data_IF_671980895155
#
_entry.id   IF_671980895155
#
_cell.length_a   1.000
_cell.length_b   1.000
_cell.length_c   1.000
_cell.angle_alpha   90.00
_cell.angle_beta   90.00
_cell.angle_gamma   90.00
#
_symmetry.space_group_name_H-M   'P 1'
#
loop_
_entity.id
_entity.type
_entity.pdbx_description
1 polymer ?
#
# COMPACT_ATOMS: atom_id res chain seq x y z
N UNK A 1 -11.42 11.95 4.53
CA UNK A 1 -11.17 11.95 6.30
C UNK A 1 -11.73 11.37 7.08
N UNK A 2 -11.00 11.13 8.38
CA UNK A 2 -11.60 10.21 8.90
C UNK A 2 -12.05 11.50 9.94
N UNK A 3 -13.85 11.30 10.64
CA UNK A 3 -14.11 12.15 11.44
C UNK A 3 -13.46 11.97 13.08
N UNK A 4 -12.67 12.93 13.12
CA UNK A 4 -11.91 12.92 14.57
C UNK A 4 -11.21 14.05 14.61
N UNK A 5 -11.13 14.70 15.82
CA UNK A 5 -10.47 15.95 16.08
C UNK A 5 -9.92 16.01 17.48
N UNK A 6 -8.56 16.62 17.65
CA UNK A 6 -8.09 17.08 18.98
C UNK A 6 -8.39 18.40 19.89
N UNK A 7 -8.69 17.81 21.07
CA UNK A 7 -9.19 19.26 22.15
C UNK A 7 -7.72 20.23 22.23
N UNK A 8 -7.92 21.30 22.89
CA UNK A 8 -6.78 22.17 23.30
C UNK A 8 -6.03 21.45 24.58
N UNK A 9 -5.75 20.33 24.90
CA UNK A 9 -5.33 18.89 25.71
C UNK A 9 -4.75 18.28 24.76
N UNK A 10 -4.93 18.15 23.59
CA UNK A 10 -4.34 17.00 22.62
C UNK A 10 -4.62 15.65 22.66
N UNK A 11 -6.10 15.69 23.57
CA UNK A 11 -7.13 14.54 23.04
C UNK A 11 -7.50 14.03 21.91
N UNK A 12 -7.35 12.91 21.34
CA UNK A 12 -7.62 13.08 20.30
C UNK A 12 -9.49 12.32 20.31
N UNK A 13 -10.68 12.74 19.89
CA UNK A 13 -11.72 12.11 19.89
C UNK A 13 -12.65 11.99 18.43
N UNK A 14 -13.05 10.66 18.44
CA UNK A 14 -13.58 10.40 17.47
C UNK A 14 -15.18 10.91 17.24
N UNK A 15 -15.66 11.23 16.36
CA UNK A 15 -16.98 11.80 16.04
C UNK A 15 -17.98 10.80 15.35
N UNK A 16 -17.13 9.84 14.48
CA UNK A 16 -18.41 9.43 13.56
C UNK A 16 -18.74 7.91 14.33
N UNK A 17 -19.20 7.55 13.23
CA UNK A 17 -19.73 5.88 13.64
C UNK A 17 -18.89 4.84 13.02
N UNK A 18 -18.77 3.30 12.64
CA UNK A 18 -18.15 3.24 12.62
C UNK A 18 -18.45 2.67 10.80
N UNK A 19 -19.73 2.80 10.54
CA UNK A 19 -20.11 2.79 9.27
C UNK A 19 -19.85 4.03 8.51
N UNK A 20 -19.47 5.23 8.93
CA UNK A 20 -19.00 6.49 8.77
C UNK A 20 -17.64 6.27 7.85
N UNK A 21 -16.64 5.06 7.93
CA UNK A 21 -15.30 4.36 7.64
C UNK A 21 -15.84 4.20 6.19
N UNK A 22 -16.68 3.83 6.21
CA UNK A 22 -16.84 3.04 4.60
C UNK A 22 -17.82 3.65 4.06
N UNK A 23 -16.82 4.48 3.63
CA UNK A 23 -17.67 5.52 2.21
C UNK A 23 -17.17 5.25 1.14
N UNK A 24 -17.65 5.24 0.19
CA UNK A 24 -17.50 4.53 -1.64
C UNK A 24 -16.28 4.80 -1.78
N UNK A 25 -15.46 5.79 -1.80
CA UNK A 25 -13.82 5.72 -1.95
C UNK A 25 -13.36 4.52 -1.21
N UNK A 26 -13.63 4.67 0.12
CA UNK A 26 -12.89 3.62 0.71
C UNK A 26 -13.30 2.21 0.67
N UNK A 27 -14.31 2.24 0.24
CA UNK A 27 -15.06 0.85 -0.02
C UNK A 27 -14.21 0.27 -1.80
N UNK A 28 -13.73 1.35 -3.01
CA UNK A 28 -13.17 1.31 -4.05
C UNK A 28 -11.70 0.83 -3.70
N UNK A 29 -11.24 1.93 -2.58
CA UNK A 29 -9.51 1.59 -2.29
C UNK A 29 -9.61 0.34 -2.01
N UNK A 30 -10.09 -0.82 -0.83
CA UNK A 30 -10.65 -1.76 -0.23
C UNK A 30 -10.67 -2.92 -1.71
N UNK A 31 -11.36 -2.41 -2.51
CA UNK A 31 -12.13 -3.71 -3.50
C UNK A 31 -10.42 -3.55 -4.20
N UNK A 32 -9.79 -2.33 -4.62
CA UNK A 32 -8.56 -2.31 -5.29
C UNK A 32 -7.60 -3.20 -4.87
N UNK A 33 -7.52 -3.34 -3.29
CA UNK A 33 -6.59 -3.90 -2.33
C UNK A 33 -6.72 -5.25 -2.22
N UNK A 34 -7.62 -5.95 -2.33
CA UNK A 34 -8.38 -7.27 -2.51
C UNK A 34 -7.85 -7.76 -3.62
N UNK A 35 -8.14 -7.10 -5.00
CA UNK A 35 -8.05 -7.45 -6.67
C UNK A 35 -6.72 -7.76 -6.79
N UNK A 36 -5.63 -6.28 -6.19
CA UNK A 36 -4.17 -6.72 -6.55
C UNK A 36 -3.71 -7.84 -5.53
N UNK A 37 -4.35 -8.08 -4.24
CA UNK A 37 -3.62 -9.33 -3.46
C UNK A 37 -3.89 -10.45 -4.37
N UNK A 38 -5.39 -10.73 -4.55
CA UNK A 38 -5.19 -11.57 -5.51
C UNK A 38 -4.79 -11.81 -6.79
N UNK A 39 -4.28 -10.75 -7.41
CA UNK A 39 -3.29 -11.11 -8.29
C UNK A 39 -1.71 -12.36 -8.31
N UNK A 40 -1.52 -10.85 -7.11
CA UNK A 40 0.13 -10.89 -6.57
C UNK A 40 0.02 -12.80 -5.83
N UNK A 41 -0.71 -13.00 -5.18
CA UNK A 41 -0.77 -14.70 -4.57
C UNK A 41 -1.03 -15.34 -5.46
N UNK A 42 -2.09 -14.87 -7.11
CA UNK A 42 -2.27 -15.90 -7.85
C UNK A 42 -0.84 -16.08 -8.90
N UNK A 43 0.14 -15.01 -8.59
CA UNK A 43 1.60 -15.37 -9.59
C UNK A 43 2.11 -16.35 -8.60
N UNK A 44 2.25 -15.92 -7.38
CA UNK A 44 2.80 -16.92 -6.44
C UNK A 44 2.41 -18.26 -6.54
N UNK A 45 1.30 -18.87 -6.62
CA UNK A 45 1.26 -20.15 -7.08
C UNK A 45 1.59 -20.43 -8.12
N UNK A 46 1.22 -20.18 -9.23
CA UNK A 46 2.01 -20.32 -10.43
C UNK A 46 3.48 -20.75 -10.09
N UNK A 47 3.88 -19.96 -9.41
CA UNK A 47 5.46 -19.98 -9.25
C UNK A 47 5.34 -21.72 -8.33
N UNK A 48 4.89 -21.81 -7.95
CA UNK A 48 4.95 -22.87 -6.58
C UNK A 48 3.91 -23.93 -6.87
N UNK A 49 3.06 -24.42 -7.91
CA UNK A 49 2.30 -25.59 -8.33
C UNK A 49 2.59 -25.52 -9.71
N UNK A 50 1.65 -26.57 -9.60
CA UNK A 50 1.36 -27.90 -11.23
C UNK A 50 -0.10 -27.94 -11.49
N UNK A 51 -0.22 -28.32 -12.66
CA UNK A 51 -1.74 -29.35 -13.26
C UNK A 51 -2.59 -28.47 -13.11
N UNK A 52 -3.48 -28.79 -12.35
CA UNK A 52 -5.02 -28.15 -12.52
C UNK A 52 -5.19 -27.04 -11.66
N UNK A 53 -4.26 -27.05 -10.27
CA UNK A 53 -3.97 -25.40 -9.83
C UNK A 53 -3.69 -24.28 -10.74
N UNK A 54 -2.33 -24.76 -11.03
CA UNK A 54 -1.79 -23.93 -12.32
C UNK A 54 -2.40 -23.25 -13.44
N UNK A 55 -3.00 -24.41 -14.23
CA UNK A 55 -4.47 -23.94 -15.07
C UNK A 55 -5.17 -23.36 -14.77
N UNK A 56 -6.00 -23.26 -13.84
CA UNK A 56 -7.11 -22.33 -12.93
C UNK A 56 -6.88 -21.37 -12.81
N UNK A 57 -5.62 -21.47 -12.07
CA UNK A 57 -4.50 -19.71 -11.74
C UNK A 57 -4.80 -18.46 -12.58
N UNK A 58 -3.75 -19.05 -13.57
CA UNK A 58 -3.80 -18.37 -15.35
C UNK A 58 -4.56 -17.57 -15.51
N UNK A 59 -6.19 -18.61 -15.35
CA UNK A 59 -7.02 -17.61 -15.99
C UNK A 59 -7.65 -16.93 -15.09
N UNK A 60 -7.67 -16.69 -13.21
CA UNK A 60 -7.96 -15.77 -12.72
C UNK A 60 -7.36 -14.87 -13.01
N UNK A 61 -5.64 -15.13 -13.30
CA UNK A 61 -4.37 -13.96 -13.24
C UNK A 61 -5.27 -12.65 -14.09
N UNK A 62 -5.75 -13.18 -15.04
CA UNK A 62 -6.25 -12.20 -16.09
C UNK A 62 -7.41 -11.52 -15.84
N UNK A 63 -8.71 -11.97 -15.22
CA UNK A 63 -9.47 -11.43 -14.33
C UNK A 63 -9.38 -10.25 -13.25
N UNK A 64 -8.36 -10.97 -12.17
CA UNK A 64 -7.79 -9.96 -10.83
C UNK A 64 -6.99 -8.80 -11.91
N UNK A 65 -6.04 -8.81 -12.77
CA UNK A 65 -5.37 -8.29 -13.57
C UNK A 65 -6.44 -6.86 -13.77
N UNK A 66 -7.26 -7.31 -14.66
CA UNK A 66 -8.15 -6.38 -15.69
C UNK A 66 -9.04 -5.72 -14.13
N UNK A 67 -9.01 -6.06 -13.19
CA UNK A 67 -10.35 -5.72 -11.90
C UNK A 67 -9.45 -4.44 -11.50
N UNK A 68 -8.01 -5.21 -10.98
CA UNK A 68 -7.46 -4.34 -10.45
C UNK A 68 -6.81 -3.28 -11.54
N UNK A 69 -5.98 -3.45 -12.60
CA UNK A 69 -6.05 -1.77 -13.21
C UNK A 69 -7.37 -1.07 -13.34
N UNK A 70 -8.48 -1.42 -13.60
CA UNK A 70 -9.97 -1.04 -14.00
C UNK A 70 -10.32 0.10 -12.82
N UNK A 71 -10.63 -0.58 -11.66
CA UNK A 71 -10.51 -0.19 -10.29
C UNK A 71 -9.23 0.82 -9.78
N UNK A 72 -7.86 1.24 -9.75
CA UNK A 72 -6.82 1.60 -9.88
C UNK A 72 -6.99 2.65 -10.61
N UNK A 73 -7.38 2.54 -12.15
CA UNK A 73 -7.50 3.89 -12.71
C UNK A 73 -9.40 4.61 -12.51
N UNK A 74 -9.95 4.07 -12.18
CA UNK A 74 -11.14 4.79 -11.40
C UNK A 74 -11.04 5.69 -10.03
N UNK A 75 -9.75 4.58 -9.39
CA UNK A 75 -9.55 5.46 -8.03
C UNK A 75 -8.61 7.08 -8.64
N UNK A 76 -7.54 7.05 -9.56
CA UNK A 76 -7.19 7.96 -9.84
C UNK A 76 -7.86 8.93 -10.38
N UNK A 77 -8.77 8.93 -11.39
CA UNK A 77 -9.88 9.84 -11.91
C UNK A 77 -10.52 10.05 -10.78
N UNK A 78 -11.49 9.68 -9.74
CA UNK A 78 -11.81 10.02 -8.83
C UNK A 78 -10.80 11.24 -7.80
N UNK A 79 -9.96 10.38 -7.58
CA UNK A 79 -8.92 11.23 -6.51
C UNK A 79 -8.98 12.82 -7.45
N UNK A 80 -8.64 13.02 -8.76
CA UNK A 80 -8.61 14.25 -9.74
C UNK A 80 -9.43 15.34 -9.28
N UNK A 81 -10.79 14.41 -9.22
CA UNK A 81 -11.97 15.46 -8.65
C UNK A 81 -12.48 15.58 -7.57
N UNK A 82 -11.58 15.24 -6.43
CA UNK A 82 -11.72 15.29 -4.75
C UNK A 82 -11.20 16.41 -4.19
N UNK A 83 -12.53 17.02 -3.19
CA UNK A 83 -11.50 18.46 -2.48
C UNK A 83 -10.13 17.26 -1.66
N UNK A 84 -9.21 17.87 -1.41
CA UNK A 84 -7.62 17.63 -0.67
C UNK A 84 -7.47 18.47 0.10
N UNK A 85 -6.33 18.16 0.73
CA UNK A 85 -5.65 19.35 2.11
C UNK A 85 -4.58 19.87 1.42
N UNK A 86 -4.48 20.71 1.78
CA UNK A 86 -3.24 21.95 1.90
C UNK A 86 -3.17 22.71 3.18
N UNK A 87 -1.78 22.45 3.77
CA UNK A 87 -1.30 23.51 4.57
C UNK A 87 -0.86 24.65 4.29
N UNK A 88 -1.60 25.74 4.79
CA UNK A 88 -0.98 26.80 4.36
C UNK A 88 0.06 27.54 5.08
N UNK A 89 -0.49 27.83 6.89
CA UNK A 89 0.65 28.13 7.53
C UNK A 89 0.46 27.20 8.70
N UNK A 90 1.75 28.00 9.43
CA UNK A 90 1.77 27.33 10.93
C UNK A 90 3.53 26.61 10.42
N UNK A 91 3.89 26.06 11.73
CA UNK A 91 5.34 25.60 12.09
C UNK A 91 5.37 24.18 11.79
N UNK A 92 5.92 23.69 10.58
CA UNK A 92 6.00 22.31 10.39
C UNK A 92 7.68 21.72 10.22
N UNK A 93 7.84 22.48 12.14
CA UNK A 93 9.12 22.06 11.65
C UNK A 93 9.56 20.60 12.34
N UNK A 94 10.53 19.95 11.34
CA UNK A 94 10.66 18.22 11.97
C UNK A 94 11.65 18.19 12.93
N UNK A 95 11.93 19.14 13.47
CA UNK A 95 13.04 19.16 14.74
C UNK A 95 12.27 19.51 15.53
N UNK A 96 11.09 20.09 15.75
CA UNK A 96 10.28 20.33 16.84
C UNK A 96 9.97 19.10 17.94
N UNK A 97 8.34 19.58 18.49
CA UNK A 97 7.55 18.36 19.35
C UNK A 97 6.58 18.55 18.56
N UNK A 98 5.34 17.54 18.31
CA UNK A 98 4.51 17.28 17.72
C UNK A 98 3.27 18.05 18.10
N UNK A 99 2.80 18.58 17.63
CA UNK A 99 1.89 19.73 17.33
C UNK A 99 0.77 19.38 16.55
N UNK A 100 -0.01 18.91 16.22
CA UNK A 100 -1.25 18.70 15.42
C UNK A 100 -2.04 20.00 15.12
N UNK A 101 -2.13 20.91 15.76
CA UNK A 101 -3.06 21.85 16.28
C UNK A 101 -2.16 23.19 15.38
N UNK A 102 -0.69 23.45 15.48
CA UNK A 102 -0.10 24.47 15.39
C UNK A 102 0.03 24.89 13.69
N UNK A 103 -0.98 24.07 12.95
CA UNK A 103 -0.97 24.54 11.14
C UNK A 103 -2.64 24.83 10.85
N UNK A 104 -2.08 25.78 10.34
CA UNK A 104 -3.42 25.96 9.54
C UNK A 104 -3.78 24.95 7.97
N UNK A 105 -4.82 24.42 7.76
CA UNK A 105 -4.81 23.34 6.75
C UNK A 105 -6.60 23.89 6.02
N UNK A 106 -6.73 24.24 4.99
CA UNK A 106 -7.65 24.32 3.83
C UNK A 106 -7.85 22.96 3.03
N UNK A 107 -9.15 23.24 2.56
CA UNK A 107 -9.49 22.55 1.28
C UNK A 107 -9.37 22.96 -0.33
N UNK A 108 -8.60 22.04 -0.90
CA UNK A 108 -8.69 23.12 -2.15
C UNK A 108 -8.52 21.69 -3.01
N UNK A 109 -9.23 21.97 -3.91
CA UNK A 109 -9.74 21.23 -5.50
C UNK A 109 -8.45 20.60 -5.60
N UNK A 110 -8.51 19.11 -6.41
CA UNK A 110 -7.13 18.89 -6.81
C UNK A 110 -5.53 18.29 -5.80
N UNK A 111 -6.06 19.49 -4.78
CA UNK A 111 -4.81 19.34 -4.14
C UNK A 111 -3.92 17.69 -3.73
N UNK A 112 -4.70 16.68 -3.79
CA UNK A 112 -3.79 15.24 -3.78
C UNK A 112 -3.04 15.15 -5.37
N UNK A 113 -3.00 15.64 -5.88
CA UNK A 113 -2.16 16.02 -7.25
C UNK A 113 -1.20 16.67 -7.34
N UNK A 114 -1.60 17.64 -5.81
CA UNK A 114 -0.08 18.74 -6.22
C UNK A 114 1.29 18.17 -6.27
N UNK A 115 1.34 17.13 -5.27
CA UNK A 115 2.72 16.59 -5.05
C UNK A 115 3.22 15.69 -6.30
N UNK A 116 2.45 15.62 -6.96
CA UNK A 116 2.64 15.50 -8.61
C UNK A 116 2.97 16.86 -9.26
N UNK A 117 2.64 17.51 -9.45
CA UNK A 117 3.00 18.79 -9.98
C UNK A 117 4.55 19.05 -9.42
N UNK A 118 4.42 19.37 -8.16
CA UNK A 118 5.36 19.61 -7.58
C UNK A 118 7.07 18.92 -7.98
N UNK A 119 7.06 17.41 -7.87
CA UNK A 119 7.83 16.63 -8.27
C UNK A 119 7.51 15.73 -9.57
N UNK A 120 7.67 16.39 -10.55
CA UNK A 120 7.17 15.38 -11.78
C UNK A 120 7.63 14.04 -11.75
N UNK A 121 8.80 13.45 -10.92
CA UNK A 121 9.04 12.43 -11.12
C UNK A 121 8.51 10.88 -10.05
N UNK A 122 7.94 11.79 -9.26
CA UNK A 122 6.59 11.26 -8.78
C UNK A 122 5.74 10.11 -9.48
N UNK A 123 5.55 11.23 -10.81
CA UNK A 123 4.59 10.53 -11.60
C UNK A 123 4.81 8.56 -12.07
N UNK A 124 6.40 8.74 -12.07
CA UNK A 124 6.86 7.46 -12.12
C UNK A 124 6.00 6.15 -11.44
N UNK A 125 5.70 6.54 -10.28
CA UNK A 125 5.01 5.54 -8.82
C UNK A 125 3.70 5.33 -9.80
N UNK A 126 2.74 5.71 -10.10
CA UNK A 126 1.64 5.21 -10.74
C UNK A 126 2.04 4.64 -11.87
N UNK A 127 2.88 5.24 -12.63
CA UNK A 127 3.14 4.68 -13.85
C UNK A 127 3.93 2.72 -14.16
N UNK A 128 5.09 2.64 -12.84
CA UNK A 128 5.37 1.42 -12.51
C UNK A 128 3.72 0.38 -12.10
N UNK A 129 3.27 0.91 -11.39
CA UNK A 129 2.22 0.55 -10.82
C UNK A 129 1.56 -0.63 -12.21
N UNK A 130 1.18 0.40 -13.52
CA UNK A 130 0.70 -0.36 -14.47
C UNK A 130 1.44 -0.84 -15.03
N UNK A 131 2.82 -0.60 -15.22
CA UNK A 131 3.99 -1.38 -16.24
C UNK A 131 4.39 -2.88 -15.38
N UNK A 132 4.33 -2.56 -13.74
CA UNK A 132 4.91 -4.20 -13.68
C UNK A 132 3.61 -5.20 -13.64
N UNK A 133 2.32 -4.27 -13.20
CA UNK A 133 1.35 -5.56 -13.41
C UNK A 133 0.71 -6.31 -14.74
N UNK A 134 1.24 -5.59 -16.07
CA UNK A 134 1.49 -5.99 -17.15
C UNK A 134 2.16 -6.86 -17.36
N UNK A 135 4.33 -6.21 -16.94
CA UNK A 135 4.58 -7.17 -17.06
C UNK A 135 4.56 -8.06 -16.26
N UNK A 136 4.22 -8.34 -15.43
CA UNK A 136 3.87 -9.74 -14.90
C UNK A 136 2.64 -10.63 -15.48
N UNK A 137 1.68 -9.81 -15.86
CA UNK A 137 0.84 -10.68 -16.55
C UNK A 137 1.35 -11.14 -17.95
N UNK A 138 2.16 -11.07 -18.71
CA UNK A 138 2.91 -11.17 -19.56
C UNK A 138 3.64 -12.28 -19.07
N UNK A 139 4.84 -12.01 -18.42
CA UNK A 139 5.88 -13.15 -18.13
C UNK A 139 5.07 -14.43 -17.45
N UNK A 140 4.17 -13.96 -16.52
CA UNK A 140 3.12 -15.04 -15.99
C UNK A 140 2.64 -16.18 -17.08
N UNK A 141 2.13 -15.74 -18.43
CA UNK A 141 1.62 -16.66 -19.29
C UNK A 141 2.84 -16.88 -20.13
N UNK A 142 3.98 -15.87 -20.21
CA UNK A 142 5.24 -16.76 -20.97
C UNK A 142 6.02 -17.90 -19.97
N UNK A 143 5.44 -18.46 -18.68
CA UNK A 143 6.07 -19.44 -17.99
C UNK A 143 7.09 -19.19 -16.94
N UNK A 144 7.63 -17.62 -17.03
CA UNK A 144 8.85 -16.68 -15.99
C UNK A 144 8.25 -16.51 -14.97
N UNK A 145 7.87 -17.44 -14.29
CA UNK A 145 6.67 -17.30 -13.00
C UNK A 145 7.63 -16.68 -11.87
N UNK A 146 9.43 -16.82 -11.80
CA UNK A 146 9.57 -16.30 -10.91
C UNK A 146 9.80 -14.15 -10.99
N UNK A 147 10.20 -14.02 -12.26
CA UNK A 147 9.96 -12.36 -13.15
C UNK A 147 8.80 -11.67 -13.08
N UNK A 148 7.83 -12.92 -13.03
CA UNK A 148 6.34 -12.17 -12.92
C UNK A 148 6.02 -11.85 -11.50
N UNK A 149 6.50 -12.49 -10.66
CA UNK A 149 6.24 -12.44 -8.85
C UNK A 149 7.10 -10.96 -8.91
N UNK A 150 8.44 -11.36 -9.10
CA UNK A 150 9.19 -10.12 -9.06
C UNK A 150 8.02 -8.79 -8.92
N UNK A 151 7.85 -8.58 -10.83
CA UNK A 151 7.18 -7.56 -11.37
C UNK A 151 5.87 -6.79 -10.94
N UNK A 152 5.27 -7.83 -10.05
CA UNK A 152 3.86 -7.99 -9.50
C UNK A 152 4.10 -7.64 -8.04
N UNK A 153 5.20 -7.73 -7.48
CA UNK A 153 5.94 -7.00 -5.87
C UNK A 153 6.04 -5.90 -6.35
N UNK A 154 6.32 -5.33 -7.48
CA UNK A 154 6.91 -3.99 -7.59
C UNK A 154 5.67 -3.04 -8.04
N UNK A 155 4.80 -3.79 -8.80
CA UNK A 155 3.23 -3.25 -8.62
C UNK A 155 2.33 -3.06 -7.92
N UNK A 156 2.82 -3.91 -6.40
CA UNK A 156 1.47 -3.74 -5.62
C UNK A 156 2.51 -2.57 -4.33
N UNK A 157 3.80 -2.30 -4.78
CA UNK A 157 4.64 -1.25 -4.02
C UNK A 157 4.14 0.38 -4.42
N UNK A 158 4.49 -0.18 -5.88
CA UNK A 158 4.00 1.18 -6.99
C UNK A 158 2.38 1.54 -6.49
N UNK A 159 1.60 0.96 -6.28
CA UNK A 159 0.02 0.98 -5.73
C UNK A 159 -0.05 1.49 -4.75
N UNK A 160 0.79 1.05 -3.59
CA UNK A 160 0.59 1.47 -2.56
C UNK A 160 1.46 3.09 -2.47
N UNK A 161 2.69 2.84 -2.63
CA UNK A 161 3.67 4.16 -3.02
C UNK A 161 2.69 5.53 -3.82
N UNK A 162 1.79 5.10 -5.16
CA UNK A 162 0.95 5.76 -5.46
C UNK A 162 0.02 6.76 -4.64
N UNK A 163 -0.65 5.97 -3.09
CA UNK A 163 -1.39 6.82 -2.52
C UNK A 163 -0.51 7.49 -1.43
N UNK A 164 0.44 6.90 -1.29
CA UNK A 164 1.64 7.66 -0.20
C UNK A 164 1.76 9.22 -0.79
N UNK A 165 2.22 9.20 -2.13
CA UNK A 165 2.63 10.48 -2.31
C UNK A 165 1.36 11.31 -2.76
N UNK A 166 0.05 11.00 -3.24
CA UNK A 166 -0.90 11.41 -3.46
C UNK A 166 -1.23 12.61 -1.88
N UNK A 167 -1.25 11.47 -0.71
CA UNK A 167 -1.57 12.00 0.57
C UNK A 167 -0.19 12.87 0.80
N UNK A 168 0.73 12.60 0.86
CA UNK A 168 1.95 13.40 1.13
C UNK A 168 1.67 14.71 1.76
N UNK A 169 2.28 15.20 2.61
CA UNK A 169 2.59 15.04 3.72
C UNK A 169 1.51 14.69 4.63
N UNK A 170 0.26 13.99 5.09
CA UNK A 170 -0.81 13.52 5.35
C UNK A 170 -0.74 12.22 5.56
N UNK A 171 -0.81 11.69 6.88
CA UNK A 171 -0.96 10.73 7.55
C UNK A 171 -2.73 10.26 7.62
N UNK A 172 -2.90 10.91 8.27
CA UNK A 172 -4.61 10.96 8.56
C UNK A 172 -5.30 12.78 8.50
N UNK A 173 -5.84 12.71 6.96
CA UNK A 173 -6.40 13.19 7.08
C UNK A 173 -7.88 13.53 8.12
N UNK A 174 -8.15 14.82 8.75
CA UNK A 174 -9.56 14.96 9.22
C UNK A 174 -10.59 15.56 8.85
N UNK A 175 -11.75 14.77 8.55
CA UNK A 175 -13.31 15.54 8.09
C UNK A 175 -13.66 16.00 8.92
N UNK A 176 -13.88 16.27 10.45
CA UNK A 176 -14.48 17.50 11.21
C UNK A 176 -13.71 18.82 12.18
N UNK A 177 -12.51 18.42 11.37
CA UNK A 177 -11.63 19.60 12.32
C UNK A 177 -10.28 19.36 11.21
N UNK A 178 -10.26 20.45 9.94
CA UNK A 178 -8.85 20.09 9.06
C UNK A 178 -8.07 20.35 10.07
N UNK A 179 -7.68 21.33 10.80
CA UNK A 179 -6.46 21.69 11.76
C UNK A 179 -6.06 20.51 12.08
N UNK A 180 -6.80 19.44 13.31
CA UNK A 180 -6.32 17.84 13.35
C UNK A 180 -6.06 16.92 12.54
N UNK A 181 -5.60 17.14 11.32
CA UNK A 181 -5.15 16.01 10.46
C UNK A 181 -3.74 15.86 10.81
N UNK A 182 -3.45 15.05 11.14
CA UNK A 182 -1.94 14.38 11.03
C UNK A 182 -1.31 14.27 10.06
N UNK A 183 0.09 14.69 10.14
CA UNK A 183 0.61 14.74 9.26
C UNK A 183 2.22 14.03 9.14
N UNK A 184 3.26 14.20 8.40
CA UNK A 184 4.25 12.93 8.91
C UNK A 184 5.15 13.78 10.10
N UNK A 185 5.03 15.16 9.92
CA UNK A 185 5.52 15.55 11.40
C UNK A 185 4.91 15.87 12.63
N UNK A 186 3.48 15.71 12.57
CA UNK A 186 2.89 15.70 13.86
C UNK A 186 2.70 14.27 14.42
N UNK A 187 2.82 13.11 13.50
CA UNK A 187 2.49 12.03 13.98
C UNK A 187 3.83 11.14 13.78
N UNK A 188 4.93 11.39 14.01
CA UNK A 188 5.79 11.34 14.36
C UNK A 188 6.56 11.18 16.15
N UNK A 189 7.75 10.09 16.11
CA UNK A 189 8.11 10.22 17.99
C UNK A 189 9.08 11.33 17.54
N UNK A 190 9.57 11.51 18.91
CA UNK A 190 10.76 12.18 18.43
C UNK A 190 12.26 12.07 18.59
N UNK A 191 13.24 12.85 17.41
CA UNK A 191 14.26 12.08 17.07
C UNK A 191 14.96 11.16 17.76
N UNK A 192 15.49 11.63 18.67
CA UNK A 192 15.97 10.32 20.04
C UNK A 192 14.87 8.81 19.66
N UNK A 193 13.81 8.98 19.48
CA UNK A 193 12.79 7.85 19.59
C UNK A 193 13.88 7.20 18.30
N UNK A 194 13.37 8.13 17.06
CA UNK A 194 13.19 7.79 15.95
C UNK A 194 15.18 6.90 15.54
N UNK A 195 15.86 7.76 16.04
CA UNK A 195 17.12 7.33 15.85
C UNK A 195 17.71 5.73 16.12
N UNK A 196 17.35 5.57 17.68
CA UNK A 196 17.02 4.39 17.94
C UNK A 196 16.61 3.52 17.68
N UNK A 197 15.42 3.72 17.18
CA UNK A 197 14.40 2.93 15.94
C UNK A 197 15.31 2.50 14.93
N UNK A 198 15.74 3.46 14.05
CA UNK A 198 16.15 3.32 13.23
C UNK A 198 17.59 2.39 13.54
N UNK A 199 18.45 2.61 14.19
CA UNK A 199 19.75 1.42 14.90
C UNK A 199 18.88 0.13 15.17
N UNK A 200 18.06 -0.13 15.48
CA UNK A 200 16.91 -1.24 16.34
C UNK A 200 16.67 -2.40 15.25
N UNK A 201 16.55 -1.47 13.81
CA UNK A 201 15.99 -1.85 12.30
C UNK A 201 17.20 -2.00 11.92
N UNK A 202 18.17 -1.47 12.01
CA UNK A 202 19.22 -2.28 10.75
C UNK A 202 20.39 -3.58 11.36
N UNK A 203 20.23 -3.12 13.01
CA UNK A 203 20.61 -3.94 13.75
C UNK A 203 19.72 -5.95 13.53
N UNK A 204 18.29 -6.13 14.29
CA UNK A 204 17.25 -6.70 13.52
C UNK A 204 16.84 -6.96 12.12
N UNK A 205 16.33 -6.16 11.05
CA UNK A 205 16.14 -6.68 10.15
C UNK A 205 16.86 -7.53 9.05
N UNK A 206 18.44 -7.42 9.34
CA UNK A 206 19.01 -8.14 8.70
C UNK A 206 18.87 -9.79 9.36
N UNK A 207 18.53 -9.82 10.28
CA UNK A 207 18.73 -11.34 11.09
C UNK A 207 16.88 -11.87 10.67
N UNK A 208 15.93 -11.31 10.74
CA UNK A 208 14.64 -11.48 10.15
C UNK A 208 15.04 -11.86 8.92
N UNK A 209 15.43 -10.65 7.90
CA UNK A 209 16.00 -11.47 6.24
C UNK A 209 16.61 -12.33 6.27
N UNK A 210 17.64 -13.33 6.86
CA UNK A 210 18.20 -14.16 7.31
C UNK A 210 17.32 -15.44 7.31
N UNK A 211 16.92 -15.49 8.56
CA UNK A 211 15.82 -16.09 9.34
C UNK A 211 14.59 -16.57 7.91
N UNK A 212 14.12 -15.48 7.15
CA UNK A 212 12.99 -15.76 6.30
C UNK A 212 13.53 -16.24 5.32
N UNK A 213 14.42 -15.89 4.88
CA UNK A 213 15.09 -16.37 3.35
C UNK A 213 15.56 -17.95 3.72
N UNK A 214 16.08 -18.23 4.76
CA UNK A 214 16.68 -19.55 5.00
C UNK A 214 15.28 -20.21 5.48
N UNK A 215 13.93 -19.97 5.42
CA UNK A 215 12.95 -20.76 5.86
C UNK A 215 12.05 -20.57 4.18
N UNK A 216 12.24 -20.14 3.58
CA UNK A 216 11.91 -20.02 2.00
C UNK A 216 12.76 -20.91 1.31
N UNK A 217 13.61 -21.42 1.50
CA UNK A 217 14.75 -21.78 0.98
C UNK A 217 14.60 -23.60 1.34
N UNK A 218 14.41 -23.72 2.53
CA UNK A 218 13.96 -25.15 2.73
C UNK A 218 13.13 -25.34 2.22
N UNK A 219 11.79 -24.78 2.36
CA UNK A 219 10.34 -25.08 1.75
C UNK A 219 10.40 -24.28 0.11
N UNK A 220 11.70 -24.39 -0.69
CA UNK A 220 11.97 -24.50 -1.61
C UNK A 220 11.48 -25.41 -2.44
N UNK A 221 10.81 -25.47 -4.13
CA UNK A 221 9.99 -26.54 -4.78
C UNK A 221 8.57 -26.33 -5.21
N UNK A 222 8.15 -26.88 -5.89
CA UNK A 222 6.95 -27.21 -6.57
C UNK A 222 6.17 -28.12 -5.60
N UNK A 223 5.12 -27.62 -5.20
CA UNK A 223 4.14 -28.75 -4.93
C UNK A 223 3.64 -29.77 -5.89
N UNK A 224 3.84 -30.98 -6.15
CA UNK A 224 2.96 -31.99 -7.18
C UNK A 224 2.11 -32.48 -6.39
N UNK A 225 1.34 -33.10 -7.28
CA UNK A 225 -0.02 -34.29 -6.70
C UNK A 225 0.79 -35.33 -6.16
N UNK A 226 1.99 -35.53 -7.29
CA UNK A 226 2.93 -36.95 -6.67
C UNK A 226 3.96 -36.80 -5.09
N UNK A 227 4.35 -35.57 -4.65
CA UNK A 227 4.19 -35.00 -3.41
C UNK A 227 3.66 -35.11 -2.67
N UNK A 228 2.13 -34.66 -2.28
CA UNK A 228 0.94 -35.01 -1.88
C UNK A 228 0.74 -36.34 -1.24
N UNK A 229 0.75 -37.33 -2.12
CA UNK A 229 0.78 -38.83 -2.75
C UNK A 229 1.66 -39.20 -1.48
N UNK A 230 2.78 -39.32 -1.54
CA UNK A 230 4.28 -39.71 -1.62
C UNK A 230 3.91 -39.44 0.56
N UNK A 231 3.77 -37.90 1.06
CA UNK A 231 3.94 -37.15 2.22
C UNK A 231 2.35 -37.24 2.84
N UNK A 232 1.54 -38.12 2.53
CA UNK A 232 0.01 -37.81 2.85
C UNK A 232 0.06 -37.87 4.22
N UNK A 233 1.21 -38.68 4.83
CA UNK A 233 1.20 -38.55 6.69
C UNK A 233 2.12 -37.61 7.34
N UNK A 234 2.91 -36.62 6.57
CA UNK A 234 3.40 -35.54 7.02
C UNK A 234 3.33 -34.36 6.44
N UNK A 235 2.06 -34.05 5.33
CA UNK A 235 1.70 -32.66 4.87
C UNK A 235 0.76 -32.18 5.62
N UNK A 236 0.18 -32.10 6.97
CA UNK A 236 -0.37 -31.74 7.52
C UNK A 236 0.26 -31.26 8.87
#
# INVERSE_FOLDING_TARGET
GVPFHFDDTMRSFYTGSFWALLNPFALLCGAVSVAMLVFHGGVYLMHRTEGIVYARTRKTLIYSALVTLVLFSIGGVWVAGMEGFVVVAGTLDPGGLPNPLGKEVVQQAGAWLLNYQHWPLTMLVPVLAYIGMLAALVLARAGKTLLAFVCSAVSVAAVIGTFAVSMFPFILPSSSDFRSSLTVWDATSSHLTLTVMFFAIILIMPVVVAYTGWAFNVMRGKVTAEYVRENDHSAY
#
